data_IF_574133792405
#
_entry.id   IF_574133792405
#
_cell.length_a   1.000
_cell.length_b   1.000
_cell.length_c   1.000
_cell.angle_alpha   90.00
_cell.angle_beta   90.00
_cell.angle_gamma   90.00
#
_symmetry.space_group_name_H-M   'P 1'
#
loop_
_entity.id
_entity.type
_entity.pdbx_description
1 polymer ?
#
# COMPACT_ATOMS: atom_id res chain seq x y z
N UNK A 1 9.15 8.67 8.95
CA UNK A 1 8.74 7.48 7.87
C UNK A 1 8.42 8.08 6.37
N UNK A 2 9.71 7.58 5.43
CA UNK A 2 9.40 7.87 3.86
C UNK A 2 8.17 7.71 3.47
N UNK A 3 7.80 8.24 2.10
CA UNK A 3 6.05 7.71 1.30
C UNK A 3 6.39 6.18 1.33
N UNK A 4 7.22 5.51 0.95
CA UNK A 4 7.39 4.06 0.94
C UNK A 4 7.77 3.34 2.11
N UNK A 5 8.10 4.08 3.70
CA UNK A 5 8.03 3.36 4.22
C UNK A 5 6.52 3.32 5.23
N UNK A 6 5.71 4.72 4.41
CA UNK A 6 4.22 4.60 4.86
C UNK A 6 3.38 3.57 4.00
N UNK A 7 3.94 2.96 3.20
CA UNK A 7 3.26 2.37 2.42
C UNK A 7 3.28 0.67 2.77
N UNK A 8 4.33 0.72 2.82
CA UNK A 8 5.29 -0.58 3.39
C UNK A 8 5.03 -0.73 4.64
N UNK A 9 4.67 -0.08 6.27
CA UNK A 9 4.77 -0.22 7.01
C UNK A 9 2.80 0.23 7.52
N UNK A 10 1.90 -0.18 6.55
CA UNK A 10 0.66 -0.51 6.68
C UNK A 10 -0.05 -1.75 6.83
N UNK A 11 1.19 -2.59 6.36
CA UNK A 11 0.86 -3.77 6.99
C UNK A 11 1.17 -4.81 8.42
N UNK A 12 0.58 -4.23 9.25
CA UNK A 12 0.28 -4.50 10.66
C UNK A 12 0.84 -6.01 11.12
N UNK A 13 0.38 -6.93 9.98
CA UNK A 13 0.25 -8.20 9.98
C UNK A 13 2.03 -8.79 10.43
N UNK A 14 2.40 -8.71 8.89
CA UNK A 14 3.53 -8.49 8.59
C UNK A 14 4.52 -7.77 9.92
N UNK A 15 4.50 -6.64 10.31
CA UNK A 15 5.31 -5.95 11.00
C UNK A 15 4.93 -6.85 12.51
N UNK A 16 3.82 -7.11 12.70
CA UNK A 16 4.36 -7.74 14.47
C UNK A 16 5.01 -9.21 13.76
N UNK A 17 4.98 -10.26 12.89
CA UNK A 17 5.59 -11.20 12.39
C UNK A 17 7.26 -11.32 11.94
N UNK A 18 7.37 -10.07 11.51
CA UNK A 18 8.75 -9.60 11.72
C UNK A 18 9.09 -9.46 12.89
N UNK A 19 8.58 -8.53 13.97
CA UNK A 19 8.95 -8.42 14.91
C UNK A 19 9.02 -9.99 15.73
N UNK A 20 8.10 -10.49 15.87
CA UNK A 20 8.10 -11.75 16.93
C UNK A 20 9.19 -13.09 16.25
N UNK A 21 9.53 -12.80 15.32
CA UNK A 21 10.37 -14.05 14.52
C UNK A 21 11.77 -12.78 15.04
N UNK A 22 12.13 -11.87 15.10
CA UNK A 22 13.07 -11.38 15.69
C UNK A 22 13.74 -11.55 16.92
N UNK A 23 12.42 -11.57 17.71
CA UNK A 23 12.22 -11.88 19.51
C UNK A 23 12.57 -12.95 19.48
N UNK A 24 12.29 -14.13 18.57
CA UNK A 24 11.97 -15.43 18.74
C UNK A 24 13.58 -15.80 18.43
N UNK A 25 13.96 -15.50 17.36
CA UNK A 25 15.61 -15.96 17.08
C UNK A 25 16.70 -15.10 17.65
N UNK A 26 16.00 -14.24 19.19
CA UNK A 26 17.40 -13.65 19.62
C UNK A 26 17.15 -14.38 20.48
N UNK A 27 16.16 -15.41 21.58
CA UNK A 27 16.62 -16.08 22.42
C UNK A 27 17.28 -17.57 22.44
N UNK A 28 18.75 -17.25 22.53
CA UNK A 28 19.85 -18.24 22.77
C UNK A 28 19.24 -19.69 23.79
N UNK A 29 18.04 -19.20 24.51
CA UNK A 29 17.51 -20.30 25.46
C UNK A 29 16.57 -21.09 24.66
N UNK A 30 16.12 -20.60 23.21
CA UNK A 30 14.97 -21.41 23.41
C UNK A 30 15.25 -22.81 22.74
N UNK A 31 13.65 -23.56 23.71
CA UNK A 31 13.38 -25.29 23.39
C UNK A 31 12.87 -25.15 22.03
N UNK A 32 12.35 -26.42 21.76
CA UNK A 32 11.01 -26.89 20.72
C UNK A 32 10.23 -26.33 20.09
N UNK A 33 9.78 -25.86 21.37
CA UNK A 33 8.68 -24.68 20.97
C UNK A 33 8.84 -23.27 20.66
N UNK A 34 9.99 -22.78 20.48
CA UNK A 34 10.75 -21.19 20.37
C UNK A 34 10.67 -22.00 18.39
N UNK A 35 11.58 -22.85 18.22
CA UNK A 35 11.68 -22.88 16.75
C UNK A 35 10.43 -23.52 16.22
N UNK A 36 9.41 -23.94 16.92
CA UNK A 36 8.77 -23.77 16.08
C UNK A 36 7.42 -22.84 15.93
N UNK A 37 7.05 -22.22 16.67
CA UNK A 37 6.88 -20.75 16.65
C UNK A 37 7.45 -19.66 15.76
N UNK A 38 9.13 -20.02 15.61
CA UNK A 38 9.67 -19.65 14.73
C UNK A 38 9.37 -19.43 13.37
N UNK A 39 9.17 -21.07 13.23
CA UNK A 39 9.27 -21.38 11.86
C UNK A 39 7.72 -20.81 10.81
N UNK A 40 6.72 -21.18 12.16
CA UNK A 40 5.64 -20.01 11.81
C UNK A 40 5.33 -19.37 11.58
N UNK A 41 5.99 -18.48 12.19
CA UNK A 41 6.25 -16.51 12.07
C UNK A 41 7.30 -16.71 10.35
N UNK A 42 7.56 -17.59 9.84
CA UNK A 42 8.36 -17.34 8.59
C UNK A 42 7.78 -18.26 7.31
N UNK A 43 7.51 -19.32 7.61
CA UNK A 43 6.06 -19.45 6.32
C UNK A 43 4.76 -18.92 6.24
N UNK A 44 4.33 -17.44 7.44
CA UNK A 44 3.73 -16.71 6.92
C UNK A 44 4.45 -15.84 6.57
N UNK A 45 5.47 -15.22 6.98
CA UNK A 45 6.23 -14.01 5.96
C UNK A 45 6.19 -14.38 4.29
N UNK A 46 6.65 -15.43 4.47
CA UNK A 46 6.98 -16.02 2.67
C UNK A 46 5.39 -15.52 2.07
N UNK A 47 4.34 -16.51 2.77
CA UNK A 47 2.76 -16.67 2.50
C UNK A 47 2.62 -15.54 2.53
N UNK A 48 2.74 -14.57 2.83
CA UNK A 48 2.59 -12.77 2.61
C UNK A 48 3.30 -11.74 1.13
N UNK A 49 4.79 -12.82 1.01
CA UNK A 49 5.77 -12.19 0.07
C UNK A 49 6.62 -11.19 0.82
N UNK A 50 6.73 -11.20 1.78
CA UNK A 50 7.58 -10.59 2.66
C UNK A 50 8.99 -9.92 1.91
N UNK A 51 9.29 -10.57 1.54
CA UNK A 51 10.95 -10.34 0.98
C UNK A 51 10.55 -9.28 -0.72
N UNK A 52 9.68 -9.23 -1.32
CA UNK A 52 9.06 -8.15 -2.37
C UNK A 52 8.20 -6.96 -2.16
N UNK A 53 8.45 -7.06 -0.93
CA UNK A 53 7.10 -5.54 0.02
C UNK A 53 8.02 -4.45 -0.70
N UNK A 54 9.13 -4.02 -0.56
CA UNK A 54 9.41 -2.60 -1.11
C UNK A 54 9.56 -2.90 -2.80
N UNK A 55 9.66 -3.48 -3.47
CA UNK A 55 9.51 -3.55 -4.79
C UNK A 55 8.22 -3.71 -5.01
N UNK A 56 7.30 -4.09 -5.08
CA UNK A 56 5.65 -3.76 -4.86
C UNK A 56 5.23 -2.30 -4.73
N UNK A 57 5.75 -1.93 -3.27
CA UNK A 57 5.14 -0.64 -2.62
C UNK A 57 5.79 0.42 -3.74
N UNK A 58 6.78 0.11 -3.82
CA UNK A 58 7.65 1.12 -4.71
C UNK A 58 6.83 1.18 -6.17
N UNK A 59 6.23 0.40 -7.22
CA UNK A 59 5.98 0.31 -8.06
C UNK A 59 4.04 1.14 -7.80
N UNK A 60 3.83 0.78 -6.52
CA UNK A 60 2.34 1.31 -6.42
C UNK A 60 3.09 2.80 -6.26
N UNK A 61 3.64 3.21 -5.67
CA UNK A 61 4.10 5.03 -5.53
C UNK A 61 4.04 5.57 -7.32
N UNK A 62 5.10 4.42 -7.62
CA UNK A 62 5.58 4.83 -9.10
C UNK A 62 3.98 4.67 -10.26
N UNK A 63 3.24 4.24 -9.64
CA UNK A 63 1.88 3.83 -10.68
C UNK A 63 1.26 5.12 -10.00
N UNK A 64 1.09 5.80 -9.21
CA UNK A 64 0.37 7.21 -8.95
C UNK A 64 1.72 8.57 -9.21
N UNK A 65 2.45 8.25 -9.69
CA UNK A 65 3.23 9.65 -10.01
C UNK A 65 4.52 9.64 -9.02
N UNK A 66 4.53 9.04 -8.26
CA UNK A 66 5.77 9.29 -7.08
C UNK A 66 7.25 8.64 -7.73
N UNK A 67 7.95 9.84 -8.12
CA UNK A 67 9.11 9.49 -8.44
C UNK A 67 10.77 8.71 -7.44
N UNK A 68 11.39 8.06 -8.22
CA UNK A 68 12.57 7.50 -6.66
C UNK A 68 12.64 8.52 -5.70
N UNK A 69 13.21 9.63 -5.95
CA UNK A 69 13.35 10.89 -4.66
C UNK A 69 11.91 11.21 -4.01
N UNK A 70 11.10 11.49 -4.93
CA UNK A 70 9.95 11.84 -3.49
C UNK A 70 9.54 10.26 -2.81
N UNK A 71 9.76 8.95 -3.08
CA UNK A 71 9.25 7.80 -2.27
C UNK A 71 10.07 8.02 -1.27
N UNK A 72 11.58 8.26 -1.42
CA UNK A 72 12.64 8.50 -0.23
C UNK A 72 12.57 9.75 0.40
N UNK A 73 11.34 10.89 -0.01
CA UNK A 73 11.00 12.22 1.28
C UNK A 73 10.16 11.72 2.08
N UNK A 74 9.90 12.33 3.37
CA UNK A 74 9.32 12.06 4.47
C UNK A 74 8.02 12.50 4.02
N UNK A 75 7.34 11.39 4.17
CA UNK A 75 5.60 11.23 3.94
C UNK A 75 4.62 12.85 4.15
N UNK A 76 5.55 13.86 5.48
CA UNK A 76 4.50 14.51 6.34
C UNK A 76 5.11 15.66 5.15
N UNK A 77 5.82 15.84 4.78
CA UNK A 77 6.01 16.98 3.33
C UNK A 77 5.43 16.90 2.64
N UNK A 78 4.32 15.97 1.63
CA UNK A 78 2.91 15.94 1.23
C UNK A 78 2.15 16.67 1.45
N UNK A 79 1.81 17.87 0.60
CA UNK A 79 0.15 18.47 1.28
C UNK A 79 -0.53 18.00 -0.47
N UNK A 80 -1.96 18.12 0.40
CA UNK A 80 -3.35 18.13 -1.09
C UNK A 80 -3.04 16.70 -1.29
N UNK A 81 -3.19 16.88 -3.10
CA UNK A 81 -3.38 15.55 -3.22
C UNK A 81 -2.27 14.59 -3.00
N UNK A 82 -1.01 14.74 -2.94
CA UNK A 82 -0.31 14.17 -2.99
C UNK A 82 -0.63 12.68 -1.23
N UNK A 83 -1.34 13.50 -0.34
CA UNK A 83 -1.73 12.54 0.89
C UNK A 83 -2.92 11.61 0.14
N UNK A 84 -3.87 12.20 -0.34
CA UNK A 84 -4.55 11.12 -0.64
C UNK A 84 -4.10 9.76 -2.04
N UNK A 85 -3.25 10.19 -2.35
CA UNK A 85 -2.31 9.54 -3.27
C UNK A 85 -1.68 8.45 -2.52
N UNK A 86 -0.68 9.02 -2.00
CA UNK A 86 0.01 7.98 -0.51
C UNK A 86 -1.18 6.87 0.56
N UNK A 87 -2.47 7.24 0.85
CA UNK A 87 -3.64 6.76 1.51
C UNK A 87 -3.87 5.87 0.48
N UNK A 88 -4.04 5.93 -0.89
CA UNK A 88 -4.30 5.26 -2.08
C UNK A 88 -3.53 3.78 -2.34
N UNK A 89 -2.08 4.36 -2.19
CA UNK A 89 -1.54 3.61 -2.70
C UNK A 89 -1.43 2.33 -1.20
N UNK A 90 -1.41 2.81 -0.02
CA UNK A 90 -1.87 1.87 1.21
C UNK A 90 -2.54 1.12 1.06
N UNK A 91 -3.55 1.89 0.71
CA UNK A 91 -5.15 0.76 0.60
C UNK A 91 -5.16 -0.58 -0.66
N UNK A 92 -4.11 0.01 -1.82
CA UNK A 92 -3.34 -0.87 -3.11
C UNK A 92 -2.74 -1.71 -2.49
N UNK A 93 -1.63 -1.38 -1.37
CA UNK A 93 -0.52 -2.13 -1.21
C UNK A 93 -1.33 -3.38 -0.28
N UNK A 94 -2.50 -3.28 0.71
CA UNK A 94 -2.63 -4.19 0.96
C UNK A 94 -4.27 -4.98 0.60
N UNK A 95 -4.27 -5.02 -0.34
CA UNK A 95 -4.77 -5.55 -1.56
C UNK A 95 -6.45 -5.55 -1.13
N UNK A 96 -6.97 -4.26 -0.42
CA UNK A 96 -8.03 -4.15 0.08
C UNK A 96 -9.32 -4.55 -1.07
N UNK A 97 -10.09 -5.57 -1.11
CA UNK A 97 -11.27 -5.59 -1.64
C UNK A 97 -12.22 -4.54 -1.83
N UNK A 98 -12.38 -3.98 -0.81
CA UNK A 98 -13.10 -2.60 -0.78
C UNK A 98 -12.36 -1.24 -0.63
N UNK A 99 -12.17 -0.33 -1.19
CA UNK A 99 -11.43 0.71 -1.25
C UNK A 99 -12.65 2.00 -1.47
N UNK A 100 -13.03 2.67 -0.02
CA UNK A 100 -13.91 3.66 -0.20
C UNK A 100 -12.70 5.29 -0.50
N UNK A 101 -13.29 5.57 -1.55
CA UNK A 101 -12.44 6.86 -1.66
C UNK A 101 -13.74 8.26 -1.61
N UNK A 102 -13.81 8.85 -0.45
CA UNK A 102 -14.58 10.17 -0.55
C UNK A 102 -14.01 11.24 -1.68
N UNK A 103 -14.51 11.47 -2.00
CA UNK A 103 -14.20 12.89 -3.64
C UNK A 103 -12.73 12.65 -3.74
N UNK A 104 -11.94 11.46 -4.65
CA UNK A 104 -10.93 11.70 -5.01
C UNK A 104 -10.76 12.80 -5.93
N UNK A 105 -11.83 13.15 -6.77
CA UNK A 105 -11.47 14.31 -7.49
C UNK A 105 -11.19 15.27 -7.33
N UNK A 106 -11.92 15.85 -6.39
CA UNK A 106 -11.17 17.27 -5.81
C UNK A 106 -9.60 17.46 -5.71
N UNK A 107 -8.90 16.31 -5.71
CA UNK A 107 -7.33 16.61 -5.12
C UNK A 107 -7.04 16.25 -6.01
N UNK A 108 -7.14 15.30 -7.12
CA UNK A 108 -6.52 14.71 -8.01
C UNK A 108 -6.50 15.40 -9.16
N UNK A 109 -5.58 15.83 -10.30
CA UNK A 109 -5.27 16.11 -11.62
C UNK A 109 -5.63 15.31 -12.50
N UNK A 110 -6.01 16.04 -13.57
CA UNK A 110 -6.52 14.55 -14.93
C UNK A 110 -5.87 13.56 -15.00
N UNK A 111 -3.93 13.67 -15.21
CA UNK A 111 -3.20 12.68 -15.32
C UNK A 111 -3.57 11.59 -14.34
N UNK A 112 -3.48 12.05 -12.93
CA UNK A 112 -3.45 11.58 -12.17
C UNK A 112 -5.25 10.79 -11.78
N UNK A 113 -5.66 10.91 -12.25
CA UNK A 113 -7.27 9.72 -12.33
C UNK A 113 -7.12 9.24 -13.45
N UNK A 114 -6.80 9.48 -14.58
CA UNK A 114 -6.13 8.43 -15.86
C UNK A 114 -5.74 7.15 -14.88
N UNK A 115 -4.67 7.71 -14.46
CA UNK A 115 -3.26 6.45 -14.04
C UNK A 115 -4.23 5.28 -13.20
N UNK A 116 -4.98 6.35 -12.42
CA UNK A 116 -5.51 5.53 -10.94
C UNK A 116 -6.75 4.66 -11.65
N UNK A 117 -7.56 5.21 -12.72
CA UNK A 117 -8.12 3.92 -13.27
C UNK A 117 -7.18 3.05 -13.84
N UNK A 118 -6.18 3.41 -14.98
CA UNK A 118 -5.84 2.24 -15.26
C UNK A 118 -4.92 1.75 -14.42
N UNK A 119 -4.52 2.07 -13.19
CA UNK A 119 -4.21 0.55 -11.90
C UNK A 119 -5.39 0.12 -11.64
N UNK A 120 -6.24 0.43 -11.46
CA UNK A 120 -7.70 -0.07 -10.44
C UNK A 120 -7.80 -1.29 -11.41
N UNK A 121 -7.98 -1.29 -12.76
CA UNK A 121 -8.03 -2.10 -13.69
C UNK A 121 -7.31 -3.74 -13.91
N UNK A 122 -6.15 -3.18 -13.35
CA UNK A 122 -4.98 -3.69 -12.99
C UNK A 122 -4.76 -4.90 -11.72
N UNK A 123 -5.93 -4.01 -10.90
CA UNK A 123 -5.70 -4.86 -9.45
C UNK A 123 -6.87 -5.76 -9.51
N UNK A 124 -8.13 -5.32 -10.47
CA UNK A 124 -9.38 -6.15 -10.44
C UNK A 124 -10.60 -5.74 -8.92
N UNK A 125 -10.06 -4.74 -8.71
CA UNK A 125 -10.50 -3.87 -7.34
C UNK A 125 -11.64 -3.44 -7.99
N UNK A 126 -13.02 -3.89 -7.21
CA UNK A 126 -14.63 -2.98 -7.81
C UNK A 126 -14.20 -2.26 -6.76
N UNK A 127 -14.33 -0.56 -7.17
CA UNK A 127 -14.71 0.61 -6.44
C UNK A 127 -16.39 0.39 -5.72
N UNK A 128 -16.84 0.66 -4.86
CA UNK A 128 -17.96 0.30 -4.31
C UNK A 128 -17.63 2.07 -3.74
N UNK A 129 -17.99 3.09 -4.30
CA UNK A 129 -17.44 4.61 -4.50
C UNK A 129 -17.72 5.09 -6.41
N UNK A 130 -19.02 4.70 -6.67
CA UNK A 130 -19.43 5.07 -8.19
C UNK A 130 -20.62 6.19 -8.22
N UNK A 131 -21.01 6.90 -7.34
CA UNK A 131 -22.09 7.92 -7.76
C UNK A 131 -21.64 8.90 -8.44
N UNK A 132 -20.09 9.15 -8.96
CA UNK A 132 -19.60 10.29 -9.60
C UNK A 132 -19.46 9.67 -10.90
N UNK A 133 -19.32 8.71 -11.56
CA UNK A 133 -18.83 8.28 -12.59
C UNK A 133 -19.51 8.69 -14.35
N UNK A 134 -20.74 8.95 -14.22
CA UNK A 134 -21.73 8.59 -15.11
C UNK A 134 -21.49 10.60 -15.60
N UNK A 135 -21.37 11.63 -15.11
CA UNK A 135 -21.88 12.69 -15.24
C UNK A 135 -20.61 13.93 -16.23
N UNK A 136 -19.44 12.80 -16.67
CA UNK A 136 -18.52 13.56 -17.33
C UNK A 136 -17.69 13.06 -18.80
N UNK A 137 -18.85 12.44 -19.04
CA UNK A 137 -18.78 11.78 -20.90
C UNK A 137 -19.78 12.17 -21.87
N UNK A 138 -20.55 13.35 -21.30
CA UNK A 138 -21.77 13.90 -22.48
C UNK A 138 -22.25 15.17 -21.94
N UNK A 139 -21.51 16.07 -22.90
CA UNK A 139 -22.11 17.81 -22.98
C UNK A 139 -21.88 18.42 -21.73
N UNK A 140 -21.56 19.37 -21.34
CA UNK A 140 -21.56 20.97 -21.46
C UNK A 140 -20.71 21.86 -21.02
N UNK A 141 -21.08 22.90 -22.00
CA UNK A 141 -20.17 24.20 -21.89
C UNK A 141 -20.31 24.88 -20.49
#
# INVERSE_FOLDING_TARGET
MSALEAVINCDEERMKLEKEAETLAADDGGGGETVERLDRSYERLDALDAATVEKRAAEILFGLGFDKKMQAKKSGIFYGGWRMRIALARGLFMKSAILLLDEPKNHLDLEACVRLEEMLKKFDLDLVGCEIWYHCSGNCW
#
